data_IF_990760830598
#
_entry.id   IF_990760830598
#
_cell.length_a   1.000
_cell.length_b   1.000
_cell.length_c   1.000
_cell.angle_alpha   90.00
_cell.angle_beta   90.00
_cell.angle_gamma   90.00
#
_symmetry.space_group_name_H-M   'P 1'
#
loop_
_entity.id
_entity.type
_entity.pdbx_description
1 polymer ?
#
# COMPACT_ATOMS: atom_id res chain seq x y z
N UNK A 1 -25.54 43.36 -55.40
CA UNK A 1 -26.41 42.57 -54.01
C UNK A 1 -25.46 41.40 -53.55
N UNK A 2 -24.33 41.38 -52.91
CA UNK A 2 -24.14 40.01 -52.51
C UNK A 2 -23.97 40.33 -50.66
N UNK A 3 -24.53 39.09 -50.66
CA UNK A 3 -24.74 38.62 -48.95
C UNK A 3 -23.69 38.33 -48.36
N UNK A 4 -23.72 38.86 -47.36
CA UNK A 4 -22.98 38.71 -45.67
C UNK A 4 -22.71 37.48 -45.28
N UNK A 5 -21.73 36.55 -44.90
CA UNK A 5 -21.55 35.25 -44.10
C UNK A 5 -20.63 35.52 -43.40
N UNK A 6 -21.02 35.40 -41.85
CA UNK A 6 -20.39 35.80 -40.75
C UNK A 6 -19.47 34.59 -40.34
N UNK A 7 -18.27 34.56 -40.20
CA UNK A 7 -17.34 33.66 -39.99
C UNK A 7 -17.88 33.08 -38.44
N UNK A 8 -17.82 32.27 -37.99
CA UNK A 8 -17.97 31.85 -36.32
C UNK A 8 -16.23 31.46 -36.38
N UNK A 9 -16.42 32.38 -35.30
CA UNK A 9 -15.20 31.68 -34.24
C UNK A 9 -15.06 30.45 -33.48
N UNK A 10 -15.02 29.25 -33.64
CA UNK A 10 -14.84 28.31 -33.10
C UNK A 10 -13.83 28.11 -32.21
N UNK A 11 -13.89 28.57 -30.93
CA UNK A 11 -13.02 28.36 -29.75
C UNK A 11 -12.95 27.23 -29.19
N UNK A 12 -11.51 26.34 -29.87
CA UNK A 12 -11.64 24.90 -29.72
C UNK A 12 -10.34 25.42 -27.70
N UNK A 13 -10.72 25.54 -26.88
CA UNK A 13 -10.20 25.59 -25.71
C UNK A 13 -9.65 24.43 -25.97
N UNK A 14 -8.46 24.10 -26.49
CA UNK A 14 -7.09 22.88 -25.85
C UNK A 14 -6.67 23.31 -25.07
N UNK A 15 -7.12 22.94 -23.72
CA UNK A 15 -6.53 22.89 -22.46
C UNK A 15 -5.29 21.70 -23.01
N UNK A 16 -3.80 22.52 -23.65
CA UNK A 16 -2.65 22.28 -23.85
C UNK A 16 -2.20 22.31 -22.07
N UNK A 17 -2.07 21.29 -21.84
CA UNK A 17 -1.18 20.72 -20.51
C UNK A 17 0.52 21.73 -21.05
N UNK A 18 0.98 22.16 -20.20
CA UNK A 18 2.13 23.16 -19.76
C UNK A 18 2.72 21.42 -19.62
N UNK A 19 3.90 21.55 -20.22
CA UNK A 19 4.72 20.47 -20.33
C UNK A 19 5.64 21.56 -19.71
N UNK A 20 5.87 21.02 -18.30
CA UNK A 20 6.69 21.82 -17.23
C UNK A 20 8.08 21.31 -18.17
N UNK A 21 9.23 22.17 -18.14
CA UNK A 21 10.34 21.63 -18.62
C UNK A 21 10.99 20.68 -17.39
N UNK A 22 11.62 19.85 -17.43
CA UNK A 22 12.08 18.86 -16.61
C UNK A 22 13.15 19.19 -15.52
N UNK A 23 12.44 19.85 -14.35
CA UNK A 23 13.35 20.09 -13.09
C UNK A 23 12.79 19.06 -12.25
N UNK A 24 13.17 18.14 -12.54
CA UNK A 24 13.36 16.22 -11.72
C UNK A 24 12.44 17.04 -10.50
N UNK A 25 11.84 16.83 -9.76
CA UNK A 25 11.05 16.68 -8.51
C UNK A 25 12.35 16.31 -7.54
N UNK A 26 12.55 17.24 -6.29
CA UNK A 26 13.36 17.23 -5.24
C UNK A 26 12.29 16.21 -4.39
N UNK A 27 13.78 14.95 -4.43
CA UNK A 27 13.38 14.05 -3.50
C UNK A 27 13.75 14.09 -1.88
N UNK A 28 14.57 15.15 -1.60
CA UNK A 28 15.33 15.51 -0.57
C UNK A 28 14.33 16.12 0.32
N UNK A 29 13.99 15.51 1.31
CA UNK A 29 12.85 15.41 2.20
C UNK A 29 11.42 15.54 2.02
N UNK A 30 11.05 15.10 0.97
CA UNK A 30 9.82 14.54 0.71
C UNK A 30 8.79 14.31 1.44
N UNK A 31 9.39 13.58 2.47
CA UNK A 31 8.80 12.46 3.09
C UNK A 31 8.14 14.15 4.45
N UNK A 32 8.79 14.97 4.72
CA UNK A 32 8.03 16.19 5.06
C UNK A 32 7.80 16.92 4.86
N UNK A 33 7.17 16.78 3.41
CA UNK A 33 7.22 17.79 2.52
C UNK A 33 7.94 18.77 1.72
N UNK A 34 8.59 18.93 2.12
CA UNK A 34 10.05 19.92 2.14
C UNK A 34 9.75 21.03 3.03
N UNK A 35 9.43 20.40 4.12
CA UNK A 35 9.32 21.36 5.59
C UNK A 35 7.92 22.35 5.16
N UNK A 36 7.64 22.18 4.16
CA UNK A 36 5.97 23.17 4.09
C UNK A 36 4.87 22.45 2.85
N UNK A 37 4.01 22.06 3.97
CA UNK A 37 2.93 21.17 4.00
C UNK A 37 2.31 22.32 3.10
N UNK A 38 1.81 23.38 3.15
CA UNK A 38 0.84 23.96 2.18
C UNK A 38 1.11 24.73 1.26
N UNK A 39 2.50 24.45 0.52
CA UNK A 39 2.78 24.83 -0.43
C UNK A 39 2.84 23.40 -1.49
N UNK A 40 2.86 22.62 -0.43
CA UNK A 40 3.10 21.24 -1.58
C UNK A 40 1.26 20.59 -1.28
N UNK A 41 0.55 21.25 -0.90
CA UNK A 41 -0.86 20.90 -0.78
C UNK A 41 -1.26 21.83 -2.04
N UNK A 42 -0.87 22.98 -1.87
CA UNK A 42 -1.15 24.07 -3.27
C UNK A 42 -0.66 23.33 -4.48
N UNK A 43 0.42 22.42 -4.80
CA UNK A 43 1.29 21.85 -5.98
C UNK A 43 0.59 20.64 -6.32
N UNK A 44 0.12 19.76 -4.91
CA UNK A 44 -0.76 18.54 -5.11
C UNK A 44 -2.33 18.79 -5.69
N UNK A 45 -2.82 20.13 -5.33
CA UNK A 45 -3.79 19.85 -5.41
C UNK A 45 -4.13 20.81 -7.09
N UNK A 46 -3.19 21.08 -7.64
CA UNK A 46 -3.14 21.20 -9.39
C UNK A 46 -2.81 19.91 -10.51
N UNK A 47 -2.09 18.88 -9.66
CA UNK A 47 -1.65 17.71 -9.83
C UNK A 47 -1.69 16.96 -9.11
N UNK A 48 -2.47 15.71 -8.57
CA UNK A 48 -2.41 15.11 -7.66
C UNK A 48 -1.63 13.52 -8.70
N UNK A 49 -1.99 13.22 -9.30
CA UNK A 49 -0.99 11.96 -10.26
C UNK A 49 -0.18 12.39 -10.77
N UNK A 50 0.74 13.60 -10.80
CA UNK A 50 2.08 14.30 -11.08
C UNK A 50 2.58 13.91 -9.49
N UNK A 51 1.89 14.33 -8.87
CA UNK A 51 2.64 14.62 -7.12
C UNK A 51 2.65 12.82 -6.39
N UNK A 52 1.51 12.14 -7.19
CA UNK A 52 1.81 10.66 -6.60
C UNK A 52 2.89 10.03 -7.08
N UNK A 53 2.89 10.10 -8.56
CA UNK A 53 4.25 9.99 -9.28
C UNK A 53 5.87 10.13 -8.73
N UNK A 54 5.94 11.26 -8.39
CA UNK A 54 6.86 12.10 -8.09
C UNK A 54 7.04 11.44 -6.08
N UNK A 55 6.36 11.13 -5.62
CA UNK A 55 6.21 10.42 -4.48
C UNK A 55 6.77 9.01 -4.33
N UNK A 56 6.29 8.51 -5.48
CA UNK A 56 6.61 6.77 -6.24
C UNK A 56 8.00 6.35 -6.74
N UNK A 57 8.32 7.70 -7.23
CA UNK A 57 9.81 7.88 -7.87
C UNK A 57 10.68 8.22 -6.37
N UNK A 58 10.76 8.88 -5.37
CA UNK A 58 10.84 9.19 -4.47
C UNK A 58 11.60 8.19 -3.41
N UNK A 59 10.20 7.34 -3.55
CA UNK A 59 10.00 5.97 -2.70
C UNK A 59 11.09 4.92 -2.70
N UNK A 60 11.24 4.92 -4.53
CA UNK A 60 11.92 3.91 -5.13
C UNK A 60 13.47 4.29 -5.69
N UNK A 61 14.07 5.58 -4.92
CA UNK A 61 15.61 6.18 -4.94
C UNK A 61 16.69 4.81 -4.04
N UNK A 62 17.36 4.88 -4.22
CA UNK A 62 18.09 4.21 -3.50
C UNK A 62 19.00 5.23 -2.23
N UNK A 63 18.52 4.86 -0.89
CA UNK A 63 19.24 5.57 0.04
C UNK A 63 20.60 5.43 0.77
N UNK A 64 21.59 6.17 0.36
CA UNK A 64 22.91 5.80 0.27
C UNK A 64 23.68 5.38 1.98
N UNK A 65 22.52 5.84 2.74
CA UNK A 65 22.89 5.87 4.24
C UNK A 65 22.31 4.99 4.66
N UNK A 66 21.80 3.58 3.53
CA UNK A 66 20.81 2.30 4.31
C UNK A 66 21.37 1.51 3.11
N UNK A 67 22.95 1.37 3.09
CA UNK A 67 23.63 0.49 1.72
C UNK A 67 22.68 0.31 0.89
N UNK A 68 22.17 0.86 0.26
CA UNK A 68 21.37 1.38 -1.03
C UNK A 68 20.22 0.64 -1.13
N UNK A 69 19.57 0.24 -0.26
CA UNK A 69 18.28 0.24 -0.26
C UNK A 69 17.40 1.03 -0.63
N UNK A 70 15.75 0.80 -1.28
CA UNK A 70 15.17 1.78 -1.43
C UNK A 70 14.46 2.59 -0.15
N UNK A 71 14.52 3.98 -0.66
CA UNK A 71 13.80 4.67 0.52
C UNK A 71 12.88 3.78 1.41
N UNK A 72 11.75 3.06 0.44
CA UNK A 72 10.51 2.71 1.09
C UNK A 72 10.95 1.66 2.25
N UNK A 73 12.17 0.92 1.60
CA UNK A 73 12.61 -0.22 2.47
C UNK A 73 13.38 0.18 3.76
N UNK A 74 13.65 1.74 4.05
CA UNK A 74 13.78 2.19 5.26
C UNK A 74 12.92 2.41 6.12
N UNK A 75 11.63 2.19 5.55
CA UNK A 75 10.39 2.67 6.67
C UNK A 75 10.01 1.35 8.12
N UNK A 76 9.70 1.38 9.11
CA UNK A 76 9.32 0.79 10.38
C UNK A 76 8.47 -0.32 9.67
N UNK A 77 8.84 -1.77 9.38
CA UNK A 77 7.73 -2.75 9.66
C UNK A 77 6.85 -2.94 10.42
N UNK A 78 5.24 -2.81 10.16
CA UNK A 78 4.33 -3.18 11.05
C UNK A 78 4.38 -3.98 12.13
N UNK A 79 5.12 -5.31 12.08
CA UNK A 79 5.05 -6.42 12.76
C UNK A 79 6.70 -6.43 13.63
N UNK A 80 7.22 -5.16 13.44
CA UNK A 80 8.41 -4.74 14.45
C UNK A 80 7.88 -3.28 15.40
N UNK A 81 6.76 -2.73 15.15
CA UNK A 81 5.20 -1.76 16.08
C UNK A 81 4.17 -2.53 16.68
N UNK A 82 4.04 -3.70 16.47
CA UNK A 82 2.87 -4.54 16.47
C UNK A 82 3.16 -5.78 17.36
N UNK A 83 4.39 -5.87 18.19
CA UNK A 83 4.46 -6.86 18.70
C UNK A 83 3.74 -7.38 19.33
N UNK A 84 4.11 -9.54 19.90
CA UNK A 84 3.84 -10.00 20.39
C UNK A 84 3.35 -9.62 21.84
N UNK A 85 2.20 -9.55 22.36
CA UNK A 85 2.73 -9.52 24.21
C UNK A 85 2.49 -7.55 24.23
N UNK A 86 2.01 -7.18 23.26
CA UNK A 86 2.05 -6.04 23.50
C UNK A 86 3.13 -4.71 23.84
N UNK A 87 4.42 -5.81 23.84
CA UNK A 87 6.05 -5.24 23.67
C UNK A 87 6.36 -3.73 23.30
N UNK A 88 6.89 -2.71 24.06
CA UNK A 88 7.29 -2.05 23.39
C UNK A 88 8.31 -2.19 22.75
N UNK A 89 8.10 -1.23 20.89
CA UNK A 89 8.79 -1.98 19.97
C UNK A 89 10.73 -0.69 20.13
N UNK A 90 11.72 -1.55 19.30
CA UNK A 90 12.58 -0.61 18.91
C UNK A 90 12.62 0.73 18.63
N UNK A 91 13.64 1.68 18.97
CA UNK A 91 13.56 3.05 17.94
C UNK A 91 12.95 2.95 16.37
N UNK A 92 13.02 3.76 16.28
CA UNK A 92 12.48 3.95 14.17
C UNK A 92 13.49 3.36 13.23
N UNK A 93 14.95 3.65 13.61
CA UNK A 93 16.43 3.64 13.31
C UNK A 93 16.69 1.96 13.34
N UNK A 94 16.20 1.36 14.30
CA UNK A 94 16.57 -0.35 14.54
C UNK A 94 15.76 -0.89 14.77
N UNK A 95 15.70 -2.57 13.62
CA UNK A 95 15.33 -2.95 13.52
C UNK A 95 15.31 -4.81 14.40
N UNK A 96 14.79 -5.38 14.25
CA UNK A 96 14.24 -6.35 15.25
C UNK A 96 15.50 -7.84 14.33
N UNK A 97 16.42 -8.09 15.30
CA UNK A 97 17.11 -9.13 14.69
C UNK A 97 15.90 -10.50 13.79
N UNK A 98 16.56 -10.83 12.47
CA UNK A 98 16.54 -11.73 11.63
C UNK A 98 16.36 -12.93 12.86
N UNK A 99 15.25 -13.87 13.02
CA UNK A 99 15.36 -15.19 13.40
C UNK A 99 15.97 -15.79 13.11
N UNK A 100 16.84 -16.47 13.85
CA UNK A 100 18.47 -16.99 13.41
C UNK A 100 18.66 -18.26 12.39
N UNK A 101 16.90 -19.14 12.20
CA UNK A 101 16.74 -19.97 10.85
C UNK A 101 16.49 -19.29 9.38
N UNK A 102 16.62 -18.15 9.20
CA UNK A 102 16.60 -16.82 8.44
C UNK A 102 17.43 -17.18 7.26
N UNK A 103 18.79 -16.15 8.56
CA UNK A 103 19.73 -16.48 7.73
C UNK A 103 20.84 -17.88 7.16
N UNK A 104 20.66 -18.42 8.79
CA UNK A 104 20.98 -19.65 8.17
C UNK A 104 20.15 -20.51 6.44
N UNK A 105 19.09 -20.42 6.33
CA UNK A 105 18.30 -20.67 5.38
C UNK A 105 18.75 -20.17 4.10
N UNK A 106 18.90 -19.30 4.00
CA UNK A 106 19.21 -18.21 3.19
C UNK A 106 20.85 -18.37 2.43
N UNK A 107 21.76 -18.43 3.67
CA UNK A 107 23.37 -19.15 3.11
C UNK A 107 23.07 -20.40 2.72
N UNK A 108 22.16 -21.41 2.78
CA UNK A 108 22.20 -22.69 2.34
C UNK A 108 21.41 -22.27 0.75
N UNK A 109 20.60 -21.01 -0.04
CA UNK A 109 19.91 -20.87 -0.51
C UNK A 109 21.05 -20.03 -1.72
N UNK A 110 22.34 -19.45 -1.29
CA UNK A 110 22.61 -18.97 -2.08
C UNK A 110 22.07 -17.72 -2.18
N UNK A 111 21.62 -17.11 -1.47
CA UNK A 111 20.98 -16.29 -1.05
C UNK A 111 22.20 -15.01 0.29
N UNK A 112 21.85 -13.60 0.03
CA UNK A 112 23.17 -12.67 1.11
C UNK A 112 21.94 -12.46 2.30
N UNK A 113 22.80 -13.28 3.18
CA UNK A 113 22.49 -13.44 4.61
C UNK A 113 22.73 -12.46 5.80
N UNK A 114 23.42 -11.45 4.87
CA UNK A 114 23.44 -10.00 5.86
C UNK A 114 22.54 -9.41 4.98
N UNK A 115 22.04 -9.31 4.15
CA UNK A 115 20.81 -8.16 3.01
C UNK A 115 19.59 -8.39 3.82
N UNK A 116 18.86 -7.34 3.81
CA UNK A 116 17.24 -7.25 4.33
C UNK A 116 16.96 -8.17 3.77
N UNK A 117 15.49 -8.17 4.65
CA UNK A 117 14.56 -9.20 4.42
C UNK A 117 13.46 -8.98 4.71
N UNK A 118 12.56 -8.54 3.99
CA UNK A 118 11.44 -8.50 4.01
C UNK A 118 10.11 -9.55 4.40
N UNK A 119 9.33 -8.84 5.37
CA UNK A 119 8.71 -10.01 6.36
C UNK A 119 7.68 -10.18 6.03
N UNK A 120 7.09 -11.16 4.76
CA UNK A 120 6.05 -11.33 4.19
C UNK A 120 4.66 -12.04 4.73
N UNK A 121 4.81 -12.11 6.14
CA UNK A 121 3.47 -12.14 7.14
C UNK A 121 4.06 -13.87 7.76
N UNK A 122 2.89 -14.22 8.94
CA UNK A 122 2.79 -15.55 9.63
C UNK A 122 1.48 -16.51 9.29
N UNK A 123 1.29 -17.16 8.76
CA UNK A 123 0.54 -17.49 8.34
C UNK A 123 -0.62 -18.63 9.38
N UNK A 124 0.14 -18.64 10.61
CA UNK A 124 -0.12 -19.76 11.57
C UNK A 124 -1.56 -18.93 12.00
N UNK A 125 -2.53 -20.17 12.47
CA UNK A 125 -3.68 -19.84 12.92
C UNK A 125 -4.19 -18.92 14.16
N UNK A 126 -4.42 -17.50 13.61
CA UNK A 126 -4.41 -16.40 14.59
C UNK A 126 -3.47 -15.64 15.23
N UNK A 127 -2.42 -15.28 14.23
CA UNK A 127 -1.49 -14.50 13.71
C UNK A 127 -1.87 -13.73 13.46
N UNK A 128 -1.42 -12.18 14.12
CA UNK A 128 -2.15 -10.90 13.88
C UNK A 128 -1.23 -10.55 12.35
N UNK A 129 -0.14 -11.46 11.84
CA UNK A 129 0.63 -10.75 11.09
C UNK A 129 0.54 -11.50 9.81
N UNK A 130 -0.75 -12.29 9.73
CA UNK A 130 -1.56 -13.08 8.39
C UNK A 130 -1.13 -12.39 7.22
N UNK A 131 -0.21 -13.11 6.07
CA UNK A 131 0.34 -12.20 5.38
C UNK A 131 -0.27 -12.46 3.50
N UNK A 132 -1.59 -13.35 3.94
CA UNK A 132 -2.24 -13.42 2.63
C UNK A 132 -3.33 -13.39 2.32
N UNK A 133 -3.81 -12.49 3.32
CA UNK A 133 -4.98 -12.76 3.60
C UNK A 133 -5.63 -11.20 3.77
N UNK A 134 -6.75 -10.66 2.75
CA UNK A 134 -7.39 -9.36 2.37
C UNK A 134 -8.52 -9.09 3.52
N UNK A 135 -8.95 -7.86 3.29
CA UNK A 135 -10.16 -7.51 4.29
C UNK A 135 -11.25 -8.19 3.59
N UNK A 136 -11.31 -9.46 2.84
CA UNK A 136 -12.55 -9.70 2.85
C UNK A 136 -12.49 -11.41 2.74
N UNK A 137 -10.98 -11.44 3.74
CA UNK A 137 -10.76 -13.08 4.43
C UNK A 137 -10.67 -14.02 3.41
N UNK A 138 -10.50 -13.49 2.22
CA UNK A 138 -9.84 -14.40 1.11
C UNK A 138 -8.67 -13.81 0.81
N UNK A 139 -7.77 -14.88 -0.37
CA UNK A 139 -6.45 -14.67 -0.60
C UNK A 139 -6.38 -14.49 -2.00
N UNK A 140 -5.91 -13.98 -2.39
CA UNK A 140 -5.20 -14.10 -4.10
C UNK A 140 -4.60 -14.73 -4.32
N UNK A 141 -4.98 -15.67 -5.50
CA UNK A 141 -4.46 -17.09 -6.30
C UNK A 141 -3.35 -16.30 -7.60
N UNK A 142 -1.84 -17.01 -7.08
CA UNK A 142 -1.05 -16.67 -8.68
C UNK A 142 -1.97 -17.78 -9.18
N UNK A 143 -1.40 -17.86 -10.98
CA UNK A 143 -2.27 -18.49 -11.74
C UNK A 143 -1.00 -20.37 -11.60
N UNK A 144 -2.18 -21.10 -11.07
CA UNK A 144 -1.98 -22.96 -11.51
C UNK A 144 -0.87 -23.07 -12.96
N UNK A 145 -0.14 -22.87 -13.21
CA UNK A 145 1.00 -23.33 -14.39
C UNK A 145 1.75 -21.74 -15.15
N UNK A 146 2.26 -21.94 -16.37
CA UNK A 146 2.85 -21.18 -16.70
C UNK A 146 2.60 -19.64 -16.66
N UNK A 147 3.06 -18.76 -16.73
CA UNK A 147 4.17 -18.68 -16.29
C UNK A 147 4.60 -18.60 -14.81
N UNK A 148 3.68 -19.05 -13.94
CA UNK A 148 3.72 -19.23 -12.45
C UNK A 148 4.31 -20.79 -12.74
N UNK A 149 5.85 -20.91 -12.48
CA UNK A 149 6.54 -22.58 -11.95
C UNK A 149 5.19 -23.33 -11.17
N UNK A 150 4.83 -24.79 -11.51
CA UNK A 150 4.40 -25.72 -10.43
C UNK A 150 4.88 -26.07 -9.03
N UNK A 151 3.93 -25.86 -8.26
CA UNK A 151 4.01 -25.91 -6.71
C UNK A 151 2.82 -27.02 -6.68
N UNK A 152 3.25 -27.73 -5.18
CA UNK A 152 2.39 -28.63 -4.69
C UNK A 152 1.03 -27.98 -3.92
N UNK A 153 1.47 -26.72 -3.32
CA UNK A 153 0.86 -25.90 -2.54
C UNK A 153 0.65 -24.83 -3.25
N UNK A 154 -0.67 -24.10 -3.23
CA UNK A 154 -1.48 -22.88 -3.81
C UNK A 154 -0.82 -22.24 -3.69
N UNK A 155 0.48 -20.97 -4.64
CA UNK A 155 0.95 -19.59 -4.65
C UNK A 155 -0.28 -18.72 -4.10
N UNK A 156 0.12 -18.17 -3.00
CA UNK A 156 -0.97 -16.65 -2.84
C UNK A 156 0.12 -15.06 -3.00
N UNK A 157 -0.35 -14.43 -3.35
CA UNK A 157 0.15 -12.91 -3.11
C UNK A 157 0.09 -12.95 -2.05
N UNK A 158 1.53 -12.34 -1.15
CA UNK A 158 1.44 -11.78 -0.19
C UNK A 158 1.49 -10.06 0.18
N UNK A 159 1.90 -9.57 1.50
CA UNK A 159 1.15 -8.35 1.74
C UNK A 159 2.11 -8.33 3.22
N UNK A 160 2.97 -6.52 3.20
CA UNK A 160 3.53 -6.30 4.01
C UNK A 160 3.12 -4.75 4.54
N UNK A 161 3.25 -4.29 5.25
CA UNK A 161 2.71 -3.11 6.05
C UNK A 161 3.90 -2.26 6.60
N UNK A 162 4.39 -1.26 6.12
CA UNK A 162 5.26 -0.45 6.90
C UNK A 162 4.86 1.18 6.98
N UNK A 163 5.68 2.16 7.82
CA UNK A 163 5.30 3.10 8.21
C UNK A 163 6.58 4.36 8.38
N UNK A 164 6.21 5.50 7.91
CA UNK A 164 6.95 6.49 8.25
C UNK A 164 7.87 7.13 9.99
N UNK A 165 8.85 7.54 10.09
CA UNK A 165 9.27 8.10 11.21
C UNK A 165 7.88 8.84 12.15
N UNK A 166 7.15 9.64 11.76
CA UNK A 166 6.71 10.26 12.20
C UNK A 166 5.05 9.81 12.73
N UNK A 167 4.70 8.83 11.66
CA UNK A 167 3.56 7.53 11.48
C UNK A 167 4.03 6.94 12.89
N UNK A 168 5.22 6.01 13.23
CA UNK A 168 5.52 5.40 14.54
C UNK A 168 5.58 6.31 15.95
N UNK A 169 6.82 7.64 15.45
CA UNK A 169 6.74 8.62 16.50
C UNK A 169 5.66 8.78 17.59
N UNK A 170 4.52 9.15 16.36
CA UNK A 170 2.94 9.35 17.10
C UNK A 170 2.56 7.87 18.04
N UNK A 171 2.31 7.08 17.16
CA UNK A 171 2.36 5.74 17.96
C UNK A 171 3.03 5.18 19.37
N UNK A 172 4.26 5.37 19.16
CA UNK A 172 4.96 5.40 20.12
C UNK A 172 5.07 6.61 21.36
N UNK A 173 4.84 7.73 21.17
CA UNK A 173 4.70 8.90 22.19
C UNK A 173 3.09 8.88 22.50
N UNK A 174 2.00 8.08 21.89
CA UNK A 174 0.66 7.88 22.65
C UNK A 174 0.45 6.58 22.75
N UNK A 175 1.69 6.14 23.44
CA UNK A 175 1.53 4.45 23.72
C UNK A 175 0.69 3.38 22.92
N UNK A 176 0.09 3.72 21.59
CA UNK A 176 -1.19 2.98 21.31
C UNK A 176 -0.43 1.81 19.84
N UNK A 177 0.75 1.50 20.30
CA UNK A 177 1.58 0.40 19.62
C UNK A 177 1.11 -0.86 20.37
N UNK A 178 -0.24 -0.83 21.62
CA UNK A 178 -0.59 -2.13 22.09
C UNK A 178 -2.08 -1.34 22.42
N UNK A 179 -2.56 -2.83 22.80
CA UNK A 179 -4.24 -3.12 22.71
C UNK A 179 -4.74 -2.26 24.61
N UNK A 180 -3.92 -2.13 25.34
CA UNK A 180 -3.29 -1.56 26.52
C UNK A 180 -3.93 -0.04 26.61
N UNK A 181 -2.71 0.73 25.58
CA UNK A 181 -2.75 2.00 25.17
C UNK A 181 -4.34 2.39 24.18
N UNK A 182 -4.65 1.55 23.38
CA UNK A 182 -5.92 1.81 22.69
C UNK A 182 -7.24 2.09 23.87
N UNK A 183 -7.48 0.59 24.56
CA UNK A 183 -7.99 1.05 25.44
C UNK A 183 -8.09 2.21 26.65
N UNK A 184 -7.39 3.45 26.24
CA UNK A 184 -7.59 4.37 27.39
C UNK A 184 -7.52 5.42 26.65
N UNK A 185 -7.63 5.50 25.10
CA UNK A 185 -7.56 6.73 24.43
C UNK A 185 -9.01 7.48 24.71
N UNK A 186 -9.19 9.14 25.14
CA UNK A 186 -10.25 9.75 25.48
C UNK A 186 -10.84 10.49 24.14
N UNK A 187 -10.22 10.45 23.14
CA UNK A 187 -10.60 11.26 22.15
C UNK A 187 -10.11 10.34 20.84
N UNK A 188 -10.50 11.17 19.59
CA UNK A 188 -9.93 10.57 18.54
C UNK A 188 -8.60 10.89 17.99
N UNK A 189 -7.91 10.14 17.54
CA UNK A 189 -6.78 10.01 17.31
C UNK A 189 -6.69 11.14 15.85
N UNK A 190 -4.94 11.88 16.12
CA UNK A 190 -4.47 13.38 14.67
C UNK A 190 -3.57 12.76 14.59
N UNK A 191 -3.19 12.12 13.32
CA UNK A 191 -1.36 11.61 13.25
C UNK A 191 -0.86 13.23 12.41
N UNK A 192 0.18 13.35 12.63
CA UNK A 192 1.11 14.67 12.26
C UNK A 192 1.06 14.65 10.41
N UNK A 193 0.84 15.82 10.33
CA UNK A 193 0.66 15.74 8.46
C UNK A 193 1.74 14.92 7.59
N UNK A 194 2.99 15.34 8.01
CA UNK A 194 4.13 14.32 7.56
C UNK A 194 4.24 13.01 8.37
N UNK A 195 3.11 12.43 8.37
CA UNK A 195 2.87 10.90 8.70
C UNK A 195 2.35 10.16 7.20
N UNK A 196 3.32 8.81 7.21
CA UNK A 196 3.18 8.03 5.93
C UNK A 196 2.74 6.63 6.33
N UNK A 197 1.96 5.70 5.33
CA UNK A 197 2.08 4.52 5.55
C UNK A 197 2.46 3.78 4.19
N UNK A 198 2.42 2.31 4.26
CA UNK A 198 2.78 1.93 3.16
C UNK A 198 1.99 0.36 2.93
N UNK A 199 1.42 -0.53 2.01
CA UNK A 199 0.57 -1.52 1.92
C UNK A 199 1.63 -1.72 0.57
N UNK A 200 2.08 -3.04 0.68
CA UNK A 200 2.75 -3.53 -0.48
C UNK A 200 2.42 -4.98 -0.88
N UNK A 201 2.10 -5.46 -1.82
CA UNK A 201 1.89 -6.93 -2.59
C UNK A 201 2.74 -7.68 -3.12
N UNK A 202 2.88 -8.83 -3.24
CA UNK A 202 4.46 -9.75 -4.00
C UNK A 202 3.64 -10.87 -4.00
N UNK A 203 4.68 -11.20 -4.82
CA UNK A 203 4.61 -12.84 -5.30
C UNK A 203 5.98 -13.36 -4.64
N UNK A 204 5.53 -14.37 -4.78
CA UNK A 204 6.41 -15.20 -4.01
C UNK A 204 7.09 -16.42 -4.81
N UNK A 205 8.44 -15.68 -4.72
CA UNK A 205 9.51 -17.14 -6.12
C UNK A 205 9.93 -18.00 -5.11
N UNK A 206 10.38 -17.72 -3.99
CA UNK A 206 10.99 -19.09 -3.56
C UNK A 206 12.54 -18.58 -4.22
N UNK A 207 13.05 -19.55 -4.22
CA UNK A 207 14.46 -20.06 -5.02
C UNK A 207 14.61 -20.42 -6.11
N UNK A 208 13.52 -20.41 -7.10
CA UNK A 208 13.48 -20.54 -9.05
C UNK A 208 13.94 -19.31 -9.26
N UNK A 209 15.48 -19.70 -9.82
CA UNK A 209 16.25 -18.70 -10.97
C UNK A 209 15.21 -18.06 -11.87
N UNK A 210 14.64 -19.21 -12.75
CA UNK A 210 14.29 -18.79 -13.93
C UNK A 210 13.09 -18.05 -14.09
N UNK A 211 12.19 -18.24 -12.61
CA UNK A 211 11.04 -16.93 -12.42
C UNK A 211 11.42 -16.35 -11.80
N UNK A 212 12.63 -15.88 -11.07
CA UNK A 212 13.00 -14.28 -11.05
C UNK A 212 13.81 -13.62 -11.73
N UNK A 213 14.47 -14.43 -13.02
CA UNK A 213 14.87 -13.74 -14.13
C UNK A 213 13.27 -13.29 -14.87
N UNK A 214 12.56 -13.88 -14.89
CA UNK A 214 10.68 -13.55 -15.64
C UNK A 214 10.79 -12.68 -15.31
N UNK A 215 10.36 -12.37 -13.82
CA UNK A 215 9.82 -11.57 -13.29
C UNK A 215 11.04 -9.98 -13.31
N UNK A 216 12.12 -10.17 -13.39
CA UNK A 216 12.84 -9.23 -13.63
C UNK A 216 13.11 -8.40 -14.90
N UNK A 217 12.45 -9.29 -15.84
CA UNK A 217 12.45 -9.05 -17.41
C UNK A 217 11.01 -8.26 -17.31
N UNK A 218 10.02 -8.62 -16.69
CA UNK A 218 8.25 -8.03 -16.25
C UNK A 218 8.55 -6.87 -15.87
N UNK A 219 10.10 -6.44 -15.23
CA UNK A 219 10.53 -4.97 -15.13
C UNK A 219 9.49 -5.03 -13.15
N UNK A 220 9.34 -6.11 -12.25
CA UNK A 220 9.23 -6.28 -11.50
C UNK A 220 10.97 -5.72 -10.43
N UNK A 221 10.26 -5.09 -9.54
CA UNK A 221 11.64 -5.05 -8.10
C UNK A 221 11.55 -6.45 -7.02
N UNK A 222 12.73 -6.94 -7.34
CA UNK A 222 12.73 -8.27 -6.38
C UNK A 222 13.60 -8.03 -5.24
N UNK A 223 13.61 -8.64 -4.12
CA UNK A 223 13.59 -8.46 -2.71
C UNK A 223 14.40 -9.60 -2.26
N UNK A 224 14.75 -9.99 -1.39
CA UNK A 224 15.04 -11.14 -0.37
C UNK A 224 13.77 -11.12 0.64
N UNK A 225 12.86 -12.04 1.16
CA UNK A 225 12.12 -12.05 1.74
C UNK A 225 12.41 -13.18 2.59
N UNK A 226 10.94 -13.55 3.60
CA UNK A 226 10.90 -14.70 4.33
C UNK A 226 9.11 -14.56 4.93
N UNK A 227 8.76 -15.96 4.96
CA UNK A 227 7.40 -15.88 5.97
C UNK A 227 7.38 -16.78 6.91
N UNK A 228 6.46 -17.32 7.83
CA UNK A 228 6.10 -18.28 8.12
C UNK A 228 4.81 -18.86 8.00
N UNK A 229 4.88 -20.39 7.42
CA UNK A 229 3.89 -20.74 6.63
C UNK A 229 2.75 -21.11 7.97
N UNK A 230 1.60 -22.12 7.78
CA UNK A 230 0.45 -22.36 8.19
C UNK A 230 1.13 -23.84 9.49
N UNK A 231 2.43 -24.20 9.42
CA UNK A 231 2.89 -25.47 10.08
C UNK A 231 3.85 -24.58 11.13
N UNK A 232 4.16 -23.31 10.94
CA UNK A 232 5.27 -22.53 11.94
C UNK A 232 6.53 -22.49 11.20
N UNK A 233 7.07 -23.32 9.62
CA UNK A 233 7.67 -23.34 9.56
C UNK A 233 8.55 -21.75 8.92
N UNK A 234 9.75 -21.39 8.96
CA UNK A 234 9.84 -20.34 7.78
C UNK A 234 10.71 -20.83 6.34
N UNK A 235 10.09 -20.18 5.81
CA UNK A 235 10.33 -20.03 4.27
C UNK A 235 11.16 -18.58 3.55
N UNK A 236 12.23 -18.83 3.07
CA UNK A 236 12.99 -17.57 2.81
C UNK A 236 13.10 -18.30 1.56
N UNK A 237 13.29 -16.91 0.75
CA UNK A 237 13.82 -17.19 -0.94
C UNK A 237 13.39 -15.47 -1.09
N UNK A 238 13.23 -14.90 -2.28
CA UNK A 238 12.76 -14.01 -3.40
C UNK A 238 11.28 -13.99 -3.16
N UNK A 239 10.81 -12.23 -3.14
CA UNK A 239 9.86 -11.72 -3.74
C UNK A 239 9.97 -11.19 -4.72
N UNK A 240 8.84 -10.46 -5.50
CA UNK A 240 8.52 -9.50 -6.56
C UNK A 240 7.22 -8.47 -6.07
N UNK A 241 7.67 -7.14 -5.92
CA UNK A 241 6.36 -6.29 -5.59
C UNK A 241 6.23 -6.27 -6.88
N UNK A 242 4.65 -6.68 -6.76
CA UNK A 242 3.52 -6.62 -7.55
C UNK A 242 2.42 -5.18 -7.31
N UNK A 243 2.69 -4.88 -6.09
CA UNK A 243 1.83 -3.31 -6.37
C UNK A 243 2.14 -2.97 -4.83
N UNK A 244 1.71 -1.25 -4.44
CA UNK A 244 1.76 -0.77 -3.69
C UNK A 244 1.12 0.46 -3.22
N UNK A 245 0.09 1.12 -1.93
CA UNK A 245 -0.32 1.57 -1.73
C UNK A 245 0.58 2.54 -0.77
N UNK A 246 0.73 4.10 -1.44
CA UNK A 246 1.37 5.03 -0.73
C UNK A 246 0.11 5.90 0.00
N UNK A 247 0.06 5.97 1.14
CA UNK A 247 -0.98 6.60 1.88
C UNK A 247 0.16 8.07 2.71
N UNK A 248 -0.22 9.41 2.62
CA UNK A 248 0.03 10.41 3.96
C UNK A 248 -1.19 11.05 4.05
N UNK A 249 -0.71 12.01 5.05
CA UNK A 249 -1.50 12.68 6.13
C UNK A 249 -1.23 14.12 5.28
N UNK A 250 -0.97 14.50 3.94
CA UNK A 250 -1.09 15.72 3.81
C UNK A 250 -2.37 16.79 3.35
N UNK A 251 -2.93 15.70 3.57
CA UNK A 251 -4.51 16.34 3.76
C UNK A 251 -5.20 15.68 5.40
N UNK A 252 -6.21 16.69 5.53
CA UNK A 252 -6.91 15.88 6.80
C UNK A 252 -7.66 14.71 6.77
N UNK A 253 -7.89 14.39 5.27
CA UNK A 253 -8.78 13.00 5.26
C UNK A 253 -7.72 12.27 4.47
N UNK A 254 -6.12 12.49 4.63
CA UNK A 254 -5.50 11.56 4.08
C UNK A 254 -5.37 11.45 2.59
N UNK A 255 -4.25 10.71 2.13
CA UNK A 255 -3.87 11.11 0.36
C UNK A 255 -3.77 9.62 0.42
N UNK A 256 -4.66 8.57 -0.53
CA UNK A 256 -3.72 7.12 -0.91
C UNK A 256 -3.86 7.73 -2.33
N UNK A 257 -2.83 6.72 -2.69
CA UNK A 257 -2.43 6.69 -4.19
C UNK A 257 -2.20 5.19 -4.27
N UNK A 258 -2.50 4.71 -5.19
CA UNK A 258 -2.52 2.91 -5.96
C UNK A 258 -1.11 2.81 -7.40
N UNK A 259 -0.44 2.34 -6.57
CA UNK A 259 0.75 1.44 -7.85
C UNK A 259 0.46 0.19 -8.12
N UNK A 260 0.70 -0.22 -9.38
CA UNK A 260 0.65 -2.01 -9.24
C UNK A 260 1.59 -1.93 -10.58
N UNK A 261 1.99 -3.41 -10.72
CA UNK A 261 2.62 -3.75 -12.26
C UNK A 261 1.61 -4.14 -13.36
N UNK A 262 2.06 -3.64 -14.78
CA UNK A 262 0.93 -3.79 -15.57
C UNK A 262 1.47 -5.33 -16.08
N UNK A 263 2.23 -5.96 -15.78
CA UNK A 263 2.37 -7.71 -15.82
C UNK A 263 1.62 -8.18 -15.31
N UNK A 264 1.10 -7.97 -13.99
CA UNK A 264 0.10 -8.89 -12.99
C UNK A 264 -1.06 -9.68 -13.22
N UNK A 265 -1.98 -9.44 -14.53
CA UNK A 265 -2.45 -10.75 -15.15
C UNK A 265 -2.09 -11.51 -15.56
N UNK A 266 -0.60 -11.61 -16.25
CA UNK A 266 0.11 -12.57 -16.34
C UNK A 266 0.40 -13.58 -14.84
N UNK A 267 0.26 -13.25 -14.13
CA UNK A 267 0.87 -13.97 -13.01
C UNK A 267 -0.17 -14.30 -11.87
N UNK A 268 -1.56 -13.35 -11.94
CA UNK A 268 -2.25 -13.94 -10.77
C UNK A 268 -3.85 -13.88 -11.61
N UNK A 269 -4.73 -14.67 -10.77
CA UNK A 269 -6.06 -15.05 -11.37
C UNK A 269 -7.07 -15.07 -10.12
N UNK A 270 -8.57 -14.38 -10.72
CA UNK A 270 -9.99 -14.35 -9.98
C UNK A 270 -9.81 -15.93 -9.29
N UNK A 271 -10.38 -15.32 -8.32
CA UNK A 271 -11.43 -16.74 -7.78
C UNK A 271 -12.67 -17.28 -8.50
N UNK A 272 -12.98 -16.86 -9.47
CA UNK A 272 -13.73 -17.53 -10.74
C UNK A 272 -13.83 -18.78 -10.79
N UNK A 273 -14.64 -19.59 -11.24
CA UNK A 273 -14.46 -21.04 -11.66
C UNK A 273 -15.04 -21.12 -13.16
N UNK A 274 -14.29 -20.85 -14.59
CA UNK A 274 -12.76 -21.37 -14.87
C UNK A 274 -12.24 -19.42 -14.43
N UNK A 275 -11.19 -19.71 -13.49
CA UNK A 275 -9.87 -18.58 -12.98
C UNK A 275 -9.68 -17.77 -14.27
N UNK A 276 -10.06 -16.34 -14.02
CA UNK A 276 -9.32 -15.68 -15.41
C UNK A 276 -8.45 -14.40 -14.63
N UNK A 277 -7.28 -14.18 -16.05
CA UNK A 277 -6.25 -13.11 -15.31
C UNK A 277 -7.09 -11.89 -14.68
N UNK A 278 -6.47 -11.71 -13.66
CA UNK A 278 -6.66 -10.93 -12.54
C UNK A 278 -6.44 -9.29 -13.23
N UNK A 279 -7.42 -8.40 -13.16
CA UNK A 279 -7.38 -7.16 -13.97
C UNK A 279 -7.40 -6.12 -13.22
N UNK A 280 -7.36 -4.76 -13.19
CA UNK A 280 -7.71 -3.73 -12.49
C UNK A 280 -8.80 -3.48 -13.29
N UNK A 281 -10.17 -3.68 -12.67
CA UNK A 281 -11.44 -2.91 -12.96
C UNK A 281 -11.95 -1.22 -12.93
N UNK A 282 -11.08 -0.80 -11.99
CA UNK A 282 -11.01 0.41 -11.10
C UNK A 282 -10.50 1.56 -11.74
N UNK A 283 -9.33 1.63 -12.72
CA UNK A 283 -8.09 2.27 -13.19
C UNK A 283 -7.40 1.27 -14.45
N UNK A 284 -5.78 2.14 -14.88
CA UNK A 284 -5.77 3.70 -14.37
C UNK A 284 -7.08 4.42 -15.22
N UNK A 285 -7.23 5.38 -13.63
CA UNK A 285 -8.31 6.74 -13.79
C UNK A 285 -7.89 7.44 -15.45
N UNK A 286 -8.24 8.37 -15.83
CA UNK A 286 -8.34 9.40 -17.11
C UNK A 286 -7.12 9.97 -16.75
N UNK A 287 -7.12 10.28 -15.46
CA UNK A 287 -6.38 11.36 -15.17
C UNK A 287 -4.72 10.64 -15.19
N UNK A 288 -4.93 9.58 -14.49
CA UNK A 288 -3.68 9.16 -14.64
C UNK A 288 -2.82 8.82 -15.55
N UNK A 289 -3.66 8.29 -17.08
CA UNK A 289 -2.97 8.03 -18.08
C UNK A 289 -1.83 8.48 -18.61
N UNK A 290 -2.60 9.99 -19.13
CA UNK A 290 -1.47 10.64 -19.74
C UNK A 290 -0.05 10.85 -18.83
N UNK A 291 -0.08 11.11 -17.26
CA UNK A 291 1.16 10.95 -16.10
C UNK A 291 2.03 9.61 -16.41
N UNK A 292 1.00 8.53 -16.51
CA UNK A 292 1.56 7.18 -16.02
C UNK A 292 2.45 7.49 -17.51
N UNK A 293 2.14 7.74 -19.00
CA UNK A 293 3.04 7.85 -20.45
C UNK A 293 4.15 8.63 -19.63
N UNK A 294 4.20 9.79 -19.35
CA UNK A 294 5.65 10.75 -19.01
C UNK A 294 6.47 9.72 -18.24
N UNK A 295 5.88 9.28 -17.02
CA UNK A 295 6.89 8.89 -15.90
C UNK A 295 7.37 7.82 -16.34
N UNK A 296 6.55 6.80 -17.11
CA UNK A 296 7.07 5.42 -17.77
C UNK A 296 8.37 5.84 -18.63
N UNK A 297 8.36 6.55 -19.60
CA UNK A 297 9.24 7.00 -20.12
C UNK A 297 10.72 7.58 -19.64
N UNK A 298 10.36 8.50 -18.98
CA UNK A 298 11.32 9.18 -18.11
C UNK A 298 12.30 8.25 -16.99
N UNK A 299 11.67 7.21 -16.03
CA UNK A 299 12.06 6.61 -15.14
C UNK A 299 12.15 4.97 -15.71
N UNK A 300 12.84 4.67 -16.35
CA UNK A 300 12.80 3.23 -17.08
C UNK A 300 12.73 2.32 -16.02
N UNK A 301 13.33 2.22 -15.20
CA UNK A 301 13.27 0.96 -13.72
C UNK A 301 12.25 1.23 -13.19
N UNK A 302 11.22 2.11 -13.57
CA UNK A 302 9.44 2.10 -12.84
C UNK A 302 8.40 1.97 -14.00
N UNK A 303 9.13 1.60 -15.50
CA UNK A 303 8.72 1.40 -16.75
C UNK A 303 7.02 0.59 -16.30
N UNK A 304 7.38 -0.73 -16.09
CA UNK A 304 6.35 -1.83 -15.75
C UNK A 304 5.33 -1.27 -14.50
N UNK A 305 5.48 0.02 -13.98
CA UNK A 305 4.74 0.24 -12.77
C UNK A 305 3.95 1.64 -13.06
N UNK A 306 2.56 1.24 -12.58
CA UNK A 306 1.34 2.20 -13.23
C UNK A 306 0.03 2.86 -12.42
N UNK A 307 0.17 4.06 -11.85
CA UNK A 307 -0.33 4.51 -11.00
C UNK A 307 -2.07 4.23 -11.74
N UNK A 308 -2.41 3.78 -10.70
CA UNK A 308 -4.32 3.50 -11.13
C UNK A 308 -5.14 4.88 -11.05
N UNK A 309 -4.54 5.18 -9.48
CA UNK A 309 -5.82 6.54 -9.59
C UNK A 309 -5.37 7.32 -7.83
N UNK A 310 -5.77 8.27 -7.56
CA UNK A 310 -5.65 9.04 -6.08
C UNK A 310 -6.65 9.51 -5.35
N UNK A 311 -7.03 9.15 -3.76
CA UNK A 311 -7.95 9.77 -3.24
C UNK A 311 -7.89 10.71 -2.30
N UNK A 312 -8.36 11.59 -2.05
CA UNK A 312 -8.11 12.62 -1.10
C UNK A 312 -8.92 13.68 -0.43
N UNK A 313 -9.95 13.43 -0.62
CA UNK A 313 -10.86 14.66 -0.50
C UNK A 313 -12.15 13.70 0.23
N UNK A 314 -12.37 13.45 1.23
CA UNK A 314 -13.67 12.85 1.77
C UNK A 314 -15.14 13.14 0.95
N UNK A 315 -15.00 14.60 0.95
CA UNK A 315 -16.22 15.23 0.16
C UNK A 315 -16.74 15.18 -1.21
N UNK A 316 -15.68 14.49 -1.80
CA UNK A 316 -15.19 14.40 -3.18
C UNK A 316 -14.24 13.59 -3.75
N UNK A 317 -14.91 12.18 -3.07
CA UNK A 317 -13.55 11.14 -3.42
C UNK A 317 -14.01 10.50 -5.26
N UNK A 318 -13.47 11.38 -5.89
CA UNK A 318 -12.95 10.88 -7.07
C UNK A 318 -11.51 10.47 -7.42
N UNK A 319 -11.36 9.16 -7.83
CA UNK A 319 -12.81 8.39 -8.31
C UNK A 319 -13.42 7.88 -6.97
N UNK A 320 -14.66 7.15 -7.16
CA UNK A 320 -15.44 6.67 -6.04
C UNK A 320 -14.91 5.53 -5.34
N UNK A 321 -14.41 4.61 -6.42
CA UNK A 321 -14.01 4.02 -5.87
C UNK A 321 -12.94 3.68 -6.87
N UNK A 322 -11.59 2.90 -5.72
CA UNK A 322 -9.81 3.16 -6.70
C UNK A 322 -9.68 1.72 -5.31
N UNK A 323 -9.30 0.82 -6.58
CA UNK A 323 -8.53 -0.69 -5.71
C UNK A 323 -7.32 -0.81 -6.55
N UNK A 324 -6.33 -1.64 -5.96
CA UNK A 324 -5.48 -2.45 -6.55
C UNK A 324 -6.25 -3.92 -6.83
N UNK A 325 -5.46 -4.34 -8.12
CA UNK A 325 -5.79 -5.87 -8.64
C UNK A 325 -5.41 -6.52 -7.50
N UNK A 326 -4.25 -6.51 -6.94
CA UNK A 326 -3.65 -7.46 -5.84
C UNK A 326 -4.20 -7.43 -4.79
N UNK A 327 -4.46 -6.48 -4.04
CA UNK A 327 -4.52 -5.77 -2.43
C UNK A 327 -6.24 -5.52 -2.41
N UNK A 328 -6.85 -5.26 -3.37
CA UNK A 328 -8.83 -5.39 -2.95
C UNK A 328 -9.16 -6.18 -3.83
N UNK A 329 -8.70 -7.68 -4.65
CA UNK A 329 -8.74 -8.44 -5.60
C UNK A 329 -10.33 -8.77 -5.64
N UNK A 330 -10.63 -9.24 -4.94
CA UNK A 330 -12.31 -9.32 -4.90
C UNK A 330 -13.33 -8.90 -4.87
N UNK A 331 -12.94 -7.24 -4.53
CA UNK A 331 -14.16 -6.47 -3.84
C UNK A 331 -13.59 -4.94 -4.63
N UNK A 332 -12.77 -5.16 -6.02
CA UNK A 332 -12.48 -4.05 -6.18
C UNK A 332 -13.92 -3.06 -6.55
N UNK A 333 -14.87 -3.69 -6.93
CA UNK A 333 -15.89 -2.76 -7.25
C UNK A 333 -16.95 -2.40 -6.18
N UNK A 334 -16.14 -2.45 -5.29
CA UNK A 334 -16.45 -2.35 -3.73
C UNK A 334 -15.88 -1.40 -3.00
N UNK A 335 -14.35 -1.33 -3.57
CA UNK A 335 -13.15 -0.52 -3.07
C UNK A 335 -12.79 0.89 -2.93
N UNK A 336 -13.01 1.47 -1.88
CA UNK A 336 -13.10 2.84 -1.95
C UNK A 336 -12.07 3.17 -0.75
N UNK A 337 -10.61 3.41 -1.14
CA UNK A 337 -9.55 3.27 0.39
C UNK A 337 -10.15 4.21 1.51
N UNK A 338 -10.56 5.47 0.85
CA UNK A 338 -10.94 6.75 1.64
C UNK A 338 -11.81 6.53 2.72
N UNK A 339 -13.05 5.75 2.10
CA UNK A 339 -14.37 5.21 2.76
C UNK A 339 -14.47 4.22 3.48
N UNK A 340 -13.25 3.15 3.10
CA UNK A 340 -12.89 1.64 3.93
C UNK A 340 -12.35 2.31 4.98
N UNK A 341 -10.80 3.11 5.01
CA UNK A 341 -9.96 3.36 6.14
C UNK A 341 -11.09 5.19 6.94
N UNK A 342 -11.57 5.19 6.46
CA UNK A 342 -12.85 6.55 7.25
C UNK A 342 -13.35 5.80 8.29
N UNK A 343 -13.56 4.05 8.48
CA UNK A 343 -13.78 3.40 9.27
C UNK A 343 -12.97 3.21 10.37
N UNK A 344 -11.45 3.37 10.45
CA UNK A 344 -10.85 3.29 11.81
C UNK A 344 -10.96 3.69 12.47
N UNK A 345 -11.80 3.17 13.94
CA UNK A 345 -12.07 3.46 14.99
C UNK A 345 -12.25 2.57 16.30
N UNK A 346 -11.91 2.45 17.19
CA UNK A 346 -12.12 1.96 18.19
C UNK A 346 -12.64 2.02 19.49
N UNK A 347 -13.49 1.45 20.35
CA UNK A 347 -14.07 1.57 21.36
C UNK A 347 -13.61 1.09 22.43
N UNK A 348 -12.94 2.11 23.28
CA UNK A 348 -12.58 1.83 24.86
C UNK A 348 -13.89 1.08 25.86
N UNK A 349 -14.68 0.98 25.32
CA UNK A 349 -15.51 0.77 26.36
C UNK A 349 -16.10 -0.87 25.83
N UNK A 350 -15.92 -1.11 24.62
CA UNK A 350 -16.13 -2.76 23.94
C UNK A 350 -15.37 -2.75 24.00
N UNK A 351 -14.19 -2.75 23.61
CA UNK A 351 -12.51 -3.10 23.54
C UNK A 351 -13.01 -3.46 21.94
N UNK A 352 -13.19 -3.27 21.08
CA UNK A 352 -12.96 -4.08 19.98
C UNK A 352 -13.16 -2.34 18.88
N UNK A 353 -12.81 -2.92 17.86
CA UNK A 353 -12.50 -2.28 16.47
C UNK A 353 -14.27 -2.32 16.01
N UNK A 354 -14.15 -0.94 14.85
CA UNK A 354 -15.11 -0.56 14.09
C UNK A 354 -15.45 -1.55 12.88
N UNK A 355 -16.72 -2.20 12.98
CA UNK A 355 -17.24 -3.03 12.34
C UNK A 355 -16.85 -2.47 10.55
N UNK A 356 -16.05 -2.64 9.55
CA UNK A 356 -15.93 -1.91 8.34
C UNK A 356 -17.15 -3.00 7.53
N UNK A 357 -17.51 -3.79 8.38
CA UNK A 357 -18.65 -5.07 7.42
C UNK A 357 -19.86 -3.71 7.59
N UNK A 358 -20.65 -3.11 6.83
CA UNK A 358 -21.61 -2.23 6.76
C UNK A 358 -23.33 -3.31 6.71
N UNK A 359 -23.19 -4.45 6.45
CA UNK A 359 -23.95 -5.49 6.28
C UNK A 359 -23.87 -6.65 7.31
N UNK A 360 -24.77 -6.51 8.41
CA UNK A 360 -25.26 -7.67 8.92
C UNK A 360 -26.48 -8.56 9.29
N UNK A 361 -26.80 -8.89 7.61
CA UNK A 361 -27.51 -9.85 7.58
C UNK A 361 -27.50 -11.02 6.56
N UNK A 362 -25.94 -10.84 6.14
CA UNK A 362 -25.16 -12.05 5.61
C UNK A 362 -24.26 -11.81 4.36
N UNK A 363 -23.08 -12.05 4.48
CA UNK A 363 -22.26 -11.35 3.28
C UNK A 363 -21.38 -9.86 4.16
N UNK A 364 -20.40 -9.24 3.33
CA UNK A 364 -19.16 -8.39 3.62
C UNK A 364 -19.79 -7.64 2.28
N UNK A 365 -20.36 -6.53 2.97
CA UNK A 365 -20.19 -4.93 2.18
C UNK A 365 -19.90 -4.24 2.96
N UNK A 366 -18.74 -3.60 1.90
CA UNK A 366 -17.84 -1.93 2.15
C UNK A 366 -18.22 -0.93 1.74
N UNK A 367 -17.89 0.55 3.15
CA UNK A 367 -18.73 1.36 2.64
C UNK A 367 -17.70 1.58 1.33
N UNK A 368 -18.73 2.42 0.02
CA UNK A 368 -18.39 2.96 -0.95
C UNK A 368 -18.30 4.99 -0.67
N UNK A 369 -18.43 5.18 0.15
CA UNK A 369 -18.67 6.49 0.77
C UNK A 369 -18.29 6.88 2.07
N UNK A 370 -18.06 7.32 2.13
CA UNK A 370 -17.84 8.28 4.02
C UNK A 370 -18.67 7.71 4.75
N UNK A 371 -18.82 7.28 5.96
CA UNK A 371 -19.73 7.20 7.09
C UNK A 371 -19.66 8.28 7.50
N UNK A 372 -21.22 8.67 8.24
CA UNK A 372 -21.25 10.28 8.97
C UNK A 372 -20.86 9.84 10.62
N UNK A 373 -20.55 10.60 10.86
CA UNK A 373 -19.90 10.86 12.20
C UNK A 373 -20.90 10.13 13.66
N UNK A 374 -22.29 10.10 13.13
CA UNK A 374 -23.62 9.07 14.07
C UNK A 374 -23.09 7.82 14.39
N UNK A 375 -22.41 7.34 12.98
CA UNK A 375 -22.42 5.96 12.84
C UNK A 375 -21.17 5.18 14.01
N UNK A 376 -20.29 6.64 14.49
CA UNK A 376 -19.05 6.05 15.33
C UNK A 376 -19.59 6.81 16.77
N UNK A 377 -20.70 6.88 16.88
CA UNK A 377 -21.17 7.19 18.35
C UNK A 377 -20.53 5.84 19.14
N UNK A 378 -19.84 6.20 20.70
CA UNK A 378 -18.73 5.20 21.56
C UNK A 378 -18.14 4.94 20.91
N UNK A 379 -17.49 5.40 19.50
CA UNK A 379 -16.20 5.08 18.80
C UNK A 379 -14.73 6.43 19.22
N UNK A 380 -13.96 5.92 19.71
CA UNK A 380 -12.48 7.30 18.84
C UNK A 380 -11.99 6.74 17.28
N UNK A 381 -12.42 7.46 16.28
CA UNK A 381 -11.66 8.25 15.38
C UNK A 381 -10.11 7.36 15.26
N UNK A 382 -9.46 6.65 14.43
CA UNK A 382 -7.66 6.32 14.61
C UNK A 382 -7.55 7.07 13.54
N UNK A 383 -7.93 7.90 12.88
CA UNK A 383 -7.55 8.62 11.95
C UNK A 383 -6.82 8.13 10.51
N UNK A 384 -7.97 7.09 10.04
CA UNK A 384 -7.60 6.15 8.71
C UNK A 384 -6.43 5.46 9.25
N UNK A 385 -5.88 5.24 10.35
CA UNK A 385 -4.60 4.30 10.50
C UNK A 385 -5.08 2.64 10.79
N UNK A 386 -5.57 2.33 10.16
CA UNK A 386 -5.74 0.82 9.95
C UNK A 386 -4.98 -0.38 10.26
N UNK A 387 -3.84 0.08 10.56
CA UNK A 387 -2.50 -0.64 11.03
C UNK A 387 -2.64 -0.90 12.28
N UNK A 388 -3.05 0.19 12.88
CA UNK A 388 -3.59 -0.08 14.77
C UNK A 388 -4.25 -1.37 15.12
N UNK A 389 -5.14 -2.41 14.25
CA UNK A 389 -5.34 -3.15 14.46
C UNK A 389 -4.89 -4.33 14.28
N UNK A 390 -3.58 -4.61 14.38
CA UNK A 390 -2.78 -5.07 14.79
C UNK A 390 -2.06 -5.48 15.84
N UNK A 391 -2.25 -4.06 16.67
CA UNK A 391 -1.77 -4.21 18.46
C UNK A 391 -2.39 -5.55 19.23
N UNK A 392 -1.51 -5.70 19.64
CA UNK A 392 -1.43 -6.76 20.71
C UNK A 392 -1.84 -6.46 22.25
N UNK A 393 -2.45 -7.18 23.32
CA UNK A 393 -2.19 -7.33 24.82
C UNK A 393 -1.29 -7.51 25.41
N UNK A 394 -0.97 -6.78 26.53
CA UNK A 394 0.10 -7.28 27.31
C UNK A 394 -0.06 -7.98 28.15
N UNK A 395 -0.66 -9.53 27.68
CA UNK A 395 -1.43 -10.45 28.37
C UNK A 395 -0.45 -11.87 28.21
#
# INVERSE_FOLDING_TARGET
MRRTIPIAVLSVLSGLAQAQSPNTFDCNKFLTFADDPTTTLATFKQSPETMAWNWFVCLNQPDASRNNNRVWETFKPSDQVYLLKGAEPLPYSDHENLPSEVPELAQKQGMDPKGLFQFLGNDMPGSPQNGIQQVDGLALKMRSGPPVPPSKNEQLVRFHLLMGEDTFNYIVANKIYNRDGLAKLTSNLDFPDTAWELKTSWFWIGTDQDFKALLNQDGYYISQAYYVDSTGQYQVGYAALSGMHVINKLTPDWVWTTFENRNNPKYTVTNDTPPKPMTNITGPTEAAKPVNTSFQQQYSNLAQYELIGVQYDQNRAEPKLLANSQLESAFQGSSSCLACHSTAAYSTKKNTFFSFNIDHTGGILYPTSVLPDKDFVGYQKLDYVWSLKRAQWKR
#
